data_IF_666676078385
#
_entry.id   IF_666676078385
#
_cell.length_a   1.000
_cell.length_b   1.000
_cell.length_c   1.000
_cell.angle_alpha   90.00
_cell.angle_beta   90.00
_cell.angle_gamma   90.00
#
_symmetry.space_group_name_H-M   'P 1'
#
loop_
_entity.id
_entity.type
_entity.pdbx_description
1 polymer ?
#
# COMPACT_ATOMS: atom_id res chain seq x y z
N UNK A 1 10.34 3.10 -38.44
CA UNK A 1 11.00 1.91 -37.66
C UNK A 1 10.76 2.69 -36.73
N UNK A 2 10.51 2.18 -35.05
CA UNK A 2 10.62 2.85 -34.08
C UNK A 2 11.26 1.82 -33.23
N UNK A 3 12.39 2.04 -32.54
CA UNK A 3 13.05 1.01 -31.69
C UNK A 3 12.51 0.03 -30.42
N UNK A 4 12.27 -1.17 -30.70
CA UNK A 4 12.37 -1.51 -29.45
C UNK A 4 13.46 -1.99 -28.42
N UNK A 5 13.54 -2.00 -27.04
CA UNK A 5 14.35 -2.57 -26.35
C UNK A 5 14.12 -2.22 -24.64
N UNK A 6 13.51 -2.46 -23.94
CA UNK A 6 13.31 -3.13 -23.03
C UNK A 6 14.54 -2.97 -21.95
N UNK A 7 14.53 -2.51 -21.15
CA UNK A 7 15.46 -2.49 -19.81
C UNK A 7 14.64 -3.21 -18.77
N UNK A 8 14.64 -4.53 -18.17
CA UNK A 8 14.17 -5.17 -17.39
C UNK A 8 14.90 -5.07 -16.59
N UNK A 9 14.42 -4.10 -15.29
CA UNK A 9 15.01 -4.33 -13.80
C UNK A 9 13.76 -4.99 -12.90
N UNK A 10 13.79 -6.63 -12.56
CA UNK A 10 13.28 -6.97 -11.41
C UNK A 10 12.64 -5.66 -9.95
N UNK A 11 11.51 -5.37 -9.74
CA UNK A 11 10.97 -4.84 -8.68
C UNK A 11 9.98 -5.72 -7.91
N UNK A 12 10.26 -6.75 -7.64
CA UNK A 12 9.23 -6.81 -6.46
C UNK A 12 8.91 -5.92 -5.63
N UNK A 13 8.30 -5.41 -6.08
CA UNK A 13 7.74 -3.91 -5.35
C UNK A 13 6.89 -4.17 -4.06
N UNK A 14 7.56 -4.73 -3.22
CA UNK A 14 6.76 -4.72 -1.94
C UNK A 14 6.87 -3.47 -1.46
N UNK A 15 5.71 -2.86 -1.79
CA UNK A 15 5.15 -1.39 -1.53
C UNK A 15 5.03 -1.60 0.21
N UNK A 16 6.30 -1.28 0.79
CA UNK A 16 5.85 -0.81 1.91
C UNK A 16 5.90 0.67 2.20
N UNK A 17 5.11 1.66 1.79
CA UNK A 17 5.04 2.77 2.02
C UNK A 17 4.73 2.92 3.30
N UNK A 18 4.90 3.18 3.94
CA UNK A 18 4.56 3.64 5.70
C UNK A 18 4.43 5.37 5.42
N UNK A 19 3.03 5.56 6.63
CA UNK A 19 3.26 6.88 6.71
C UNK A 19 2.69 6.73 8.19
N UNK A 20 3.21 7.86 8.76
CA UNK A 20 3.26 8.30 10.43
C UNK A 20 2.40 9.22 10.88
N UNK A 21 1.11 8.97 11.90
CA UNK A 21 0.11 9.83 12.46
C UNK A 21 0.74 9.57 13.65
N UNK A 22 0.57 11.16 14.41
CA UNK A 22 0.98 11.25 15.60
C UNK A 22 0.04 10.99 16.32
N UNK A 23 -1.38 10.34 16.00
CA UNK A 23 -2.38 9.70 16.66
C UNK A 23 -4.11 10.14 15.74
N UNK A 24 -4.95 9.69 16.04
CA UNK A 24 -6.60 9.93 15.54
C UNK A 24 -7.06 9.68 16.93
N UNK A 25 -7.73 11.26 16.45
CA UNK A 25 -8.93 11.80 17.38
C UNK A 25 -10.17 10.88 17.64
N UNK A 26 -10.85 10.62 19.05
CA UNK A 26 -12.27 9.32 18.91
C UNK A 26 -13.11 9.99 17.25
N UNK A 27 -13.08 9.20 16.48
CA UNK A 27 -14.00 9.25 15.47
C UNK A 27 -13.54 10.23 14.37
N UNK A 28 -11.81 10.27 14.35
CA UNK A 28 -11.49 11.15 13.31
C UNK A 28 -11.58 9.76 12.28
N UNK A 29 -11.32 10.28 11.23
CA UNK A 29 -10.67 9.60 9.75
C UNK A 29 -9.45 10.60 9.31
N UNK A 30 -8.34 9.80 9.25
CA UNK A 30 -7.25 9.89 8.30
C UNK A 30 -7.48 9.61 6.96
N UNK A 31 -6.95 10.38 5.66
CA UNK A 31 -6.54 9.97 4.58
C UNK A 31 -4.81 10.12 4.09
N UNK A 32 -4.19 9.17 3.51
CA UNK A 32 -3.30 9.06 2.87
C UNK A 32 -3.40 8.47 1.56
N UNK A 33 -2.28 9.24 0.93
CA UNK A 33 -2.60 9.33 -0.39
C UNK A 33 -0.74 8.48 -1.38
N UNK A 34 -1.15 7.36 -1.10
CA UNK A 34 0.86 6.69 -1.89
C UNK A 34 0.42 6.92 -3.39
N UNK A 35 0.98 7.44 -4.41
CA UNK A 35 1.25 7.79 -5.95
C UNK A 35 2.33 6.39 -5.53
N UNK A 36 1.58 5.67 -6.73
CA UNK A 36 2.30 4.42 -7.14
C UNK A 36 2.80 4.84 -8.71
N UNK A 37 4.34 4.58 -8.80
CA UNK A 37 4.88 5.23 -10.14
C UNK A 37 4.80 4.20 -10.71
N UNK A 38 4.32 5.27 -12.26
CA UNK A 38 4.29 4.28 -13.31
C UNK A 38 4.76 3.41 -13.85
N UNK A 39 5.35 2.73 -13.35
CA UNK A 39 6.17 1.35 -13.33
C UNK A 39 5.23 0.08 -12.72
N UNK A 40 4.15 -0.10 -12.29
CA UNK A 40 4.10 -1.37 -11.94
C UNK A 40 3.18 -2.01 -13.46
N UNK A 41 3.82 -3.13 -12.78
CA UNK A 41 3.89 -4.19 -14.31
C UNK A 41 2.81 -4.19 -14.67
N UNK A 42 1.99 -4.70 -15.29
CA UNK A 42 0.50 -5.46 -15.68
C UNK A 42 0.30 -6.76 -15.13
N UNK A 43 -1.04 -6.83 -14.87
CA UNK A 43 -1.62 -8.09 -14.20
C UNK A 43 -1.73 -7.90 -12.88
N UNK A 44 -2.49 -8.52 -12.13
CA UNK A 44 -3.04 -8.89 -10.69
C UNK A 44 -2.24 -8.23 -9.72
N UNK A 45 -2.37 -7.02 -8.84
CA UNK A 45 -2.07 -6.77 -7.71
C UNK A 45 -2.87 -6.40 -6.22
N UNK A 46 -2.19 -7.00 -5.47
CA UNK A 46 -3.04 -6.50 -3.85
C UNK A 46 -2.24 -5.30 -3.42
N UNK A 47 -2.71 -4.33 -2.70
CA UNK A 47 -2.44 -3.25 -2.27
C UNK A 47 -2.88 -3.85 -0.48
N UNK A 48 -2.24 -3.40 0.30
CA UNK A 48 -2.31 -3.86 1.80
C UNK A 48 -2.62 -2.75 2.63
N UNK A 49 -2.70 -2.05 3.53
CA UNK A 49 -2.80 -1.63 4.73
C UNK A 49 -2.72 -2.20 6.38
N UNK A 50 -1.92 -1.91 7.25
CA UNK A 50 -2.14 -1.97 8.38
C UNK A 50 -2.00 -1.16 9.25
N UNK A 51 -2.59 -0.42 10.21
CA UNK A 51 -2.03 0.52 11.46
C UNK A 51 -2.30 -0.10 12.71
N UNK A 52 -0.96 0.25 13.09
CA UNK A 52 -0.11 -0.17 14.13
C UNK A 52 -0.07 -1.19 14.63
N UNK A 53 0.90 -1.84 13.23
CA UNK A 53 1.63 -3.35 13.54
C UNK A 53 2.38 -3.90 14.09
N UNK A 54 2.99 -3.26 15.41
CA UNK A 54 3.55 -3.30 16.39
C UNK A 54 2.68 -3.51 17.67
N UNK A 55 1.49 -4.18 17.46
CA UNK A 55 0.54 -3.95 18.49
C UNK A 55 0.64 -2.91 19.72
N UNK A 56 0.68 -1.68 19.75
CA UNK A 56 1.50 -0.89 20.57
C UNK A 56 0.20 -0.13 21.14
N UNK A 57 -0.93 0.08 20.77
CA UNK A 57 -2.16 0.86 21.30
C UNK A 57 -3.09 -0.04 21.48
N UNK A 58 -3.69 -0.52 22.69
CA UNK A 58 -4.37 -1.17 22.97
C UNK A 58 -5.55 -0.68 22.08
N UNK A 59 -6.55 -1.09 21.83
CA UNK A 59 -8.25 -0.87 20.85
C UNK A 59 -8.84 -2.11 21.55
N UNK A 60 -9.85 -1.82 20.81
CA UNK A 60 -11.04 -2.59 21.38
C UNK A 60 -11.02 -3.85 20.45
N UNK A 61 -10.82 -3.60 19.40
CA UNK A 61 -10.53 -5.28 18.35
C UNK A 61 -9.77 -4.90 17.50
N UNK A 62 -8.44 -5.56 18.03
CA UNK A 62 -7.22 -6.14 17.31
C UNK A 62 -7.19 -6.01 15.15
N UNK A 63 -8.45 -6.77 15.47
CA UNK A 63 -8.76 -7.96 14.14
C UNK A 63 -9.14 -7.07 13.01
N UNK A 64 -9.37 -5.52 13.39
CA UNK A 64 -10.15 -4.49 12.44
C UNK A 64 -9.03 -3.79 11.97
N UNK A 65 -7.36 -4.12 12.44
CA UNK A 65 -6.29 -3.54 11.99
C UNK A 65 -5.78 -3.40 10.67
N UNK A 66 -6.08 -4.51 9.50
CA UNK A 66 -5.70 -4.55 8.34
C UNK A 66 -7.15 -4.98 7.29
N UNK A 67 -6.07 -4.20 6.29
CA UNK A 67 -7.22 -4.21 4.62
C UNK A 67 -6.49 -4.23 3.33
N UNK A 68 -6.80 -5.27 2.86
CA UNK A 68 -6.49 -5.31 2.00
C UNK A 68 -6.95 -5.51 0.21
N UNK A 69 -6.62 -5.04 -0.35
CA UNK A 69 -7.68 -4.99 -2.09
C UNK A 69 -6.70 -5.37 -2.93
N UNK A 70 -7.57 -6.07 -3.99
CA UNK A 70 -6.78 -6.58 -5.42
C UNK A 70 -7.38 -5.48 -6.54
N UNK A 71 -6.35 -5.66 -7.47
CA UNK A 71 -6.37 -4.39 -8.79
C UNK A 71 -5.81 -4.93 -9.64
N UNK A 72 -6.18 -4.90 -10.83
CA UNK A 72 -6.06 -5.20 -12.20
C UNK A 72 -4.90 -3.72 -12.45
N UNK A 73 -3.84 -4.33 -13.32
CA UNK A 73 -2.76 -2.80 -13.90
C UNK A 73 -2.93 -3.89 -15.48
N UNK A 74 -3.52 -3.09 -16.36
CA UNK A 74 -4.12 -3.12 -17.56
C UNK A 74 -2.91 -2.64 -18.69
#
# INVERSE_FOLDING_TARGET
>A
MSPRTLFVLLATLCLLAGSLSTGLAVGETKSFAFPIGQFLPSGTKTAAASVDPQDVVKEKDETNNEKSVTFIVQ
#
